data_IF_441328329004
#
_entry.id   IF_441328329004
#
_cell.length_a   1.000
_cell.length_b   1.000
_cell.length_c   1.000
_cell.angle_alpha   90.00
_cell.angle_beta   90.00
_cell.angle_gamma   90.00
#
_symmetry.space_group_name_H-M   'P 1'
#
loop_
_entity.id
_entity.type
_entity.pdbx_description
1 polymer ?
#
# COMPACT_ATOMS: atom_id res chain seq x y z
N UNK A 1 -0.50 37.23 -4.46
CA UNK A 1 -0.60 35.51 -2.82
C UNK A 1 -1.66 34.78 -3.31
N UNK A 2 -2.86 35.44 -3.77
CA UNK A 2 -3.78 34.99 -3.77
C UNK A 2 -4.09 33.86 -5.18
N UNK A 3 -3.61 34.07 -6.56
CA UNK A 3 -3.59 34.07 -7.71
C UNK A 3 -3.03 31.94 -7.45
N UNK A 4 -1.00 32.73 -6.88
CA UNK A 4 -0.18 31.29 -6.02
C UNK A 4 -0.88 30.43 -5.27
N UNK A 5 -2.18 30.41 -4.35
CA UNK A 5 -2.64 29.68 -3.11
C UNK A 5 -3.73 28.71 -4.42
N UNK A 6 -4.72 29.44 -5.13
CA UNK A 6 -5.27 28.96 -5.97
C UNK A 6 -4.51 27.82 -7.15
N UNK A 7 -3.50 28.11 -7.44
CA UNK A 7 -2.46 27.58 -8.15
C UNK A 7 -2.16 26.01 -7.46
N UNK A 8 -1.60 26.12 -6.56
CA UNK A 8 -1.32 24.90 -5.25
C UNK A 8 -2.78 24.18 -5.27
N UNK A 9 -3.90 25.39 -5.41
CA UNK A 9 -4.76 23.91 -4.90
C UNK A 9 -5.62 22.77 -6.64
N UNK A 10 -5.12 23.84 -7.20
CA UNK A 10 -5.91 22.89 -8.85
C UNK A 10 -4.25 21.92 -8.83
N UNK A 11 -3.19 22.05 -8.82
CA UNK A 11 -2.23 21.42 -8.82
C UNK A 11 -2.80 20.22 -7.72
N UNK A 12 -2.61 20.47 -7.04
CA UNK A 12 -3.43 19.34 -5.78
C UNK A 12 -4.47 18.80 -6.48
N UNK A 13 -5.89 19.44 -6.48
CA UNK A 13 -6.86 18.53 -7.09
C UNK A 13 -6.27 17.82 -8.13
N UNK A 14 -5.16 17.79 -9.19
CA UNK A 14 -5.07 17.21 -10.40
C UNK A 14 -4.36 15.75 -10.07
N UNK A 15 -3.71 16.18 -9.12
CA UNK A 15 -2.81 15.13 -8.61
C UNK A 15 -3.32 14.20 -7.67
N UNK A 16 -4.12 14.65 -6.73
CA UNK A 16 -5.01 13.18 -6.62
C UNK A 16 -5.93 12.97 -7.32
N UNK A 17 -6.72 13.53 -8.52
CA UNK A 17 -7.50 13.06 -9.80
C UNK A 17 -6.45 11.49 -10.29
N UNK A 18 -5.03 12.45 -10.60
CA UNK A 18 -4.57 11.31 -11.44
C UNK A 18 -4.16 9.97 -10.36
N UNK A 19 -3.55 10.26 -9.19
CA UNK A 19 -3.75 9.27 -8.34
C UNK A 19 -4.93 8.04 -8.11
N UNK A 20 -6.38 8.55 -7.86
CA UNK A 20 -7.37 7.86 -8.40
C UNK A 20 -7.43 6.99 -9.38
N UNK A 21 -7.15 7.71 -10.92
CA UNK A 21 -7.49 6.99 -11.82
C UNK A 21 -6.18 6.02 -12.03
N UNK A 22 -5.02 6.26 -11.63
CA UNK A 22 -4.42 5.35 -11.38
C UNK A 22 -4.81 3.71 -10.87
N UNK A 23 -5.09 3.91 -9.16
CA UNK A 23 -5.38 3.61 -8.75
C UNK A 23 -6.31 2.27 -9.30
N UNK A 24 -7.52 3.17 -9.76
CA UNK A 24 -8.77 2.44 -10.22
C UNK A 24 -8.15 1.44 -11.55
N UNK A 25 -7.06 1.40 -12.08
CA UNK A 25 -6.68 0.89 -13.73
C UNK A 25 -6.05 -0.19 -13.09
N UNK A 26 -4.78 -0.14 -11.41
CA UNK A 26 -3.87 -0.77 -11.63
C UNK A 26 -4.54 -2.05 -10.42
N UNK A 27 -5.70 -1.95 -10.11
CA UNK A 27 -6.33 -2.35 -8.90
C UNK A 27 -5.23 -2.80 -7.74
N UNK A 28 -4.75 -1.47 -7.06
CA UNK A 28 -4.15 -1.34 -6.58
C UNK A 28 -4.89 -1.18 -5.03
N UNK A 29 -4.35 -1.62 -3.87
CA UNK A 29 -4.83 -1.02 -3.08
C UNK A 29 -4.59 0.25 -2.16
N UNK A 30 -3.20 0.57 -2.19
CA UNK A 30 -2.39 1.97 -2.22
C UNK A 30 -1.77 2.40 -3.40
N UNK A 31 -1.55 3.61 -3.63
CA UNK A 31 -0.36 4.53 -4.80
C UNK A 31 0.10 5.82 -4.07
N UNK A 32 1.47 6.10 -4.05
CA UNK A 32 2.11 6.93 -4.14
C UNK A 32 2.61 7.88 -5.19
N UNK A 33 2.15 9.23 -4.91
CA UNK A 33 2.54 10.06 -6.23
C UNK A 33 3.80 9.67 -6.82
N UNK A 34 5.22 9.59 -6.37
CA UNK A 34 6.29 9.16 -6.34
C UNK A 34 6.07 7.86 -8.14
N UNK A 35 5.14 7.09 -7.87
CA UNK A 35 4.98 5.72 -8.63
C UNK A 35 4.47 6.62 -10.27
N UNK A 36 3.57 7.96 -9.95
CA UNK A 36 3.19 8.20 -11.14
C UNK A 36 4.30 9.27 -11.52
N UNK A 37 5.25 9.51 -11.09
CA UNK A 37 6.24 10.69 -11.66
C UNK A 37 6.14 11.90 -10.90
N UNK A 38 5.57 12.01 -9.83
CA UNK A 38 5.13 13.48 -8.75
C UNK A 38 6.27 12.95 -7.36
N UNK A 39 7.15 14.41 -7.71
CA UNK A 39 8.28 14.15 -6.19
C UNK A 39 7.00 14.78 -5.38
N UNK A 40 5.99 14.59 -4.67
CA UNK A 40 5.11 15.14 -3.61
C UNK A 40 4.69 13.77 -3.22
N UNK A 41 4.72 14.78 -1.75
CA UNK A 41 4.56 14.16 -0.29
C UNK A 41 3.13 13.79 -0.13
N UNK A 42 2.94 12.52 -1.20
CA UNK A 42 0.83 12.55 -1.12
C UNK A 42 0.66 10.78 -1.40
N UNK A 43 -0.27 10.07 -1.06
CA UNK A 43 -0.50 9.35 -1.14
C UNK A 43 -2.00 8.49 -0.46
N UNK A 44 -2.53 7.63 -1.56
CA UNK A 44 -3.94 7.27 -0.88
C UNK A 44 -3.74 5.81 -0.71
N UNK A 45 -4.90 5.19 -0.12
CA UNK A 45 -5.16 4.07 0.22
C UNK A 45 -6.87 3.70 -0.01
N UNK A 46 -7.03 2.85 -0.91
CA UNK A 46 -8.38 1.62 -0.82
C UNK A 46 -8.23 0.77 -0.32
N UNK A 47 -8.93 -0.10 0.11
CA UNK A 47 -9.43 -1.02 0.16
C UNK A 47 -11.13 -1.64 0.38
N UNK A 48 -11.49 -2.27 -0.51
CA UNK A 48 -13.08 -2.38 -0.75
C UNK A 48 -13.40 -3.99 -0.52
N UNK A 49 -14.10 -4.73 -0.60
CA UNK A 49 -14.71 -5.85 -0.48
C UNK A 49 -13.85 -6.65 -1.38
N UNK A 50 -14.11 -6.40 -3.15
CA UNK A 50 -13.99 -6.48 -4.31
C UNK A 50 -12.67 -6.61 -3.96
N UNK A 51 -11.47 -5.84 -3.92
CA UNK A 51 -10.02 -6.14 -4.03
C UNK A 51 -9.79 -6.80 -3.16
N UNK A 52 -10.14 -7.69 -1.68
CA UNK A 52 -9.70 -8.34 -1.42
C UNK A 52 -11.04 -9.80 -1.53
N UNK A 53 -11.59 -9.90 -2.26
CA UNK A 53 -12.36 -11.01 -2.45
C UNK A 53 -12.05 -12.45 -2.45
N UNK A 54 -10.83 -12.81 -2.91
CA UNK A 54 -10.33 -13.88 -3.29
C UNK A 54 -8.90 -13.78 -2.53
N UNK A 55 -8.96 -13.00 -1.26
CA UNK A 55 -8.07 -13.63 -0.02
C UNK A 55 -9.00 -14.50 0.51
N UNK A 56 -8.10 -15.45 0.90
CA UNK A 56 -8.53 -16.89 1.91
C UNK A 56 -8.71 -16.41 3.46
N UNK A 57 -10.29 -16.46 4.04
CA UNK A 57 -10.55 -16.55 5.28
C UNK A 57 -9.78 -16.34 6.53
N UNK A 58 -8.25 -17.51 6.56
CA UNK A 58 -7.42 -17.62 7.13
C UNK A 58 -6.29 -16.67 6.97
N UNK A 59 -6.12 -15.98 6.00
CA UNK A 59 -5.33 -14.75 5.47
C UNK A 59 -5.72 -13.71 5.83
N UNK A 60 -7.15 -13.32 5.55
CA UNK A 60 -7.77 -12.19 6.37
C UNK A 60 -7.82 -11.81 7.74
N UNK A 61 -7.89 -12.79 8.62
CA UNK A 61 -7.98 -12.96 10.17
C UNK A 61 -6.99 -12.93 10.32
N UNK A 62 -5.35 -13.61 9.61
CA UNK A 62 -3.84 -13.64 10.08
C UNK A 62 -3.47 -11.73 10.42
N UNK A 63 -3.66 -11.29 8.89
CA UNK A 63 -3.77 -10.02 8.18
C UNK A 63 -4.07 -8.99 8.87
N UNK A 64 -5.89 -9.31 9.72
CA UNK A 64 -6.52 -8.42 9.90
C UNK A 64 -6.92 -7.57 9.17
N UNK A 65 -7.41 -8.03 7.73
CA UNK A 65 -7.80 -7.17 6.71
C UNK A 65 -9.16 -6.72 6.98
N UNK A 66 -9.46 -5.33 6.78
CA UNK A 66 -10.47 -4.44 7.16
C UNK A 66 -10.85 -3.62 5.99
N UNK A 67 -11.87 -3.79 5.33
CA UNK A 67 -12.11 -2.74 4.43
C UNK A 67 -11.57 -1.01 4.53
N UNK A 68 -11.64 -0.27 3.61
CA UNK A 68 -10.98 0.97 4.21
C UNK A 68 -11.75 2.01 2.68
N UNK A 69 -12.42 3.12 2.84
CA UNK A 69 -12.89 3.37 2.03
C UNK A 69 -11.75 4.66 1.05
N UNK A 70 -11.65 5.11 0.19
CA UNK A 70 -10.65 6.04 -0.58
C UNK A 70 -10.01 7.16 0.97
N UNK A 71 -8.66 7.30 1.26
CA UNK A 71 -8.74 8.18 1.94
C UNK A 71 -7.06 8.95 1.25
N UNK A 72 -7.03 10.01 1.43
CA UNK A 72 -5.88 10.66 1.00
C UNK A 72 -4.80 10.99 2.12
N UNK A 73 -3.45 11.25 1.48
CA UNK A 73 -2.76 11.73 3.00
C UNK A 73 -1.81 12.40 2.30
N UNK A 74 -1.75 14.06 2.49
CA UNK A 74 -1.14 14.74 1.67
C UNK A 74 -0.21 15.45 2.99
N UNK A 75 1.08 15.43 3.03
CA UNK A 75 2.17 15.93 3.94
C UNK A 75 2.41 14.87 5.28
N UNK A 76 2.59 13.38 5.03
CA UNK A 76 1.85 12.34 6.15
C UNK A 76 3.31 12.57 6.98
N UNK A 77 3.17 12.29 8.43
CA UNK A 77 4.10 11.84 9.16
C UNK A 77 3.07 11.00 10.29
N UNK A 78 4.49 9.97 9.96
CA UNK A 78 3.40 8.80 10.47
C UNK A 78 4.54 7.89 11.90
N UNK A 79 4.01 8.19 13.11
CA UNK A 79 4.23 7.48 14.37
C UNK A 79 3.96 5.80 14.24
N UNK A 80 4.70 5.07 15.37
CA UNK A 80 4.36 3.67 15.50
C UNK A 80 3.65 3.47 16.85
N UNK A 81 3.20 2.76 16.82
CA UNK A 81 1.92 2.78 18.46
C UNK A 81 2.48 1.45 18.45
N UNK A 82 2.48 0.80 17.71
CA UNK A 82 2.69 -1.27 18.25
C UNK A 82 4.09 -1.67 17.48
N UNK A 83 5.10 -1.23 18.29
CA UNK A 83 6.38 -2.20 16.90
C UNK A 83 6.74 -3.65 17.06
N UNK A 84 5.13 -4.61 17.40
CA UNK A 84 5.25 -5.71 17.06
C UNK A 84 5.58 -5.96 15.36
N UNK A 85 6.10 -7.36 15.48
CA UNK A 85 5.93 -7.12 13.86
C UNK A 85 5.03 -8.15 13.05
N UNK A 86 4.51 -7.98 11.85
CA UNK A 86 3.70 -8.46 11.12
C UNK A 86 4.81 -9.05 9.78
N UNK A 87 5.05 -10.15 9.66
CA UNK A 87 5.27 -10.65 8.51
C UNK A 87 4.30 -11.19 7.45
N UNK A 88 4.27 -10.51 6.48
CA UNK A 88 3.61 -11.22 5.01
C UNK A 88 4.15 -10.48 3.47
N UNK A 89 3.60 -11.53 2.99
CA UNK A 89 4.09 -10.97 1.38
C UNK A 89 3.84 -9.61 0.95
N UNK A 90 4.59 -8.93 0.57
CA UNK A 90 4.38 -7.33 -0.54
C UNK A 90 4.73 -7.34 -1.68
N UNK A 91 3.62 -6.94 -2.28
CA UNK A 91 4.19 -6.61 -4.15
C UNK A 91 4.24 -5.09 -4.03
N UNK A 92 4.58 -5.02 -5.50
CA UNK A 92 4.27 -3.01 -5.75
C UNK A 92 3.97 -3.28 -7.29
N UNK A 93 3.39 -1.92 -7.45
CA UNK A 93 2.92 -1.94 -8.87
C UNK A 93 3.99 -1.27 -9.20
N UNK A 94 4.94 -0.79 -8.82
CA UNK A 94 6.35 -0.33 -9.74
C UNK A 94 7.62 -1.52 -9.79
N UNK A 95 6.83 -2.43 -9.29
CA UNK A 95 7.79 -4.12 -9.24
C UNK A 95 6.43 -5.22 -9.65
N UNK A 96 6.53 -5.12 -11.28
CA UNK A 96 5.09 -5.94 -11.55
C UNK A 96 5.81 -7.44 -11.37
N UNK A 97 4.94 -8.57 -11.29
CA UNK A 97 5.06 -10.24 -11.29
C UNK A 97 6.11 -9.99 -9.95
N UNK A 98 6.46 -9.77 -9.05
CA UNK A 98 7.41 -10.33 -7.98
C UNK A 98 6.51 -9.93 -6.34
N UNK A 99 7.23 -10.96 -5.49
CA UNK A 99 6.22 -10.55 -4.08
C UNK A 99 7.41 -11.29 -3.12
N UNK A 100 7.95 -10.39 -2.06
CA UNK A 100 8.53 -11.12 -1.21
C UNK A 100 8.03 -10.89 0.41
N UNK A 101 8.42 -11.55 1.11
CA UNK A 101 7.93 -11.49 2.79
C UNK A 101 8.36 -10.16 3.39
N UNK A 102 8.05 -9.27 3.78
CA UNK A 102 8.35 -7.88 4.30
C UNK A 102 8.03 -7.81 5.80
N UNK A 103 8.47 -7.57 6.83
CA UNK A 103 8.29 -7.43 8.25
C UNK A 103 7.88 -5.85 8.30
N UNK A 104 6.55 -5.69 9.01
CA UNK A 104 6.00 -4.36 9.16
C UNK A 104 5.58 -4.53 10.81
N UNK A 105 5.60 -2.88 11.16
CA UNK A 105 4.94 -2.69 12.89
C UNK A 105 3.27 -2.89 12.44
N UNK A 106 2.70 -3.45 13.83
CA UNK A 106 1.33 -3.98 13.45
C UNK A 106 0.31 -2.97 13.92
N UNK A 107 0.48 -1.46 14.40
CA UNK A 107 0.09 -0.49 14.36
C UNK A 107 0.95 0.89 14.42
N UNK A 108 -0.05 2.03 13.48
CA UNK A 108 0.67 2.91 13.38
C UNK A 108 -0.69 4.15 13.65
N UNK A 109 0.09 5.63 13.72
CA UNK A 109 -0.86 6.78 13.39
C UNK A 109 -0.30 7.76 12.87
N UNK A 110 -0.91 8.24 11.91
CA UNK A 110 -0.21 9.50 10.74
C UNK A 110 -1.46 10.49 10.77
N UNK A 111 -0.51 11.67 10.91
CA UNK A 111 -1.01 12.95 11.14
C UNK A 111 -0.78 13.41 9.57
N UNK A 112 -2.04 14.14 8.39
CA UNK A 112 -1.78 14.26 7.44
C UNK A 112 -2.89 15.57 7.14
N UNK A 113 -2.88 16.20 6.11
CA UNK A 113 -3.79 16.87 5.40
C UNK A 113 -4.81 15.83 4.52
N UNK A 114 -6.01 16.08 4.63
CA UNK A 114 -7.07 15.81 3.43
C UNK A 114 -7.22 16.38 1.98
N UNK A 115 -7.79 15.84 1.58
CA UNK A 115 -8.04 16.32 0.14
C UNK A 115 -8.79 17.62 0.14
N UNK A 116 -9.07 18.22 0.89
CA UNK A 116 -9.61 19.53 1.06
C UNK A 116 -8.77 21.01 1.82
N UNK A 117 -7.44 19.97 2.38
CA UNK A 117 -6.35 20.52 3.28
C UNK A 117 -6.83 20.73 4.38
N UNK A 118 -7.69 20.22 4.94
CA UNK A 118 -7.74 20.01 6.34
C UNK A 118 -6.93 18.75 7.42
N UNK A 119 -6.39 19.04 8.25
CA UNK A 119 -5.66 18.23 9.10
C UNK A 119 -6.43 17.66 9.65
N UNK A 120 -5.83 15.88 9.90
CA UNK A 120 -7.04 15.07 10.63
C UNK A 120 -5.46 13.95 10.64
N UNK A 121 -6.05 13.07 11.71
CA UNK A 121 -5.29 11.94 12.32
C UNK A 121 -6.25 10.47 11.98
N UNK A 122 -5.41 9.24 11.88
CA UNK A 122 -5.93 8.01 11.09
C UNK A 122 -4.62 7.14 11.72
N UNK A 123 -5.45 6.17 12.45
CA UNK A 123 -5.24 4.82 13.10
C UNK A 123 -5.15 3.78 12.30
N UNK A 124 -4.36 3.29 12.33
CA UNK A 124 -4.46 2.17 11.21
C UNK A 124 -3.51 0.80 11.86
N UNK A 125 -3.78 -0.56 11.91
CA UNK A 125 -3.21 -1.81 12.13
C UNK A 125 -3.26 -2.91 10.93
N UNK A 126 -2.47 -3.57 11.11
CA UNK A 126 -2.49 -4.84 10.41
C UNK A 126 -2.50 -4.61 8.57
N UNK A 127 -3.24 -5.01 7.81
CA UNK A 127 -2.92 -4.96 6.87
C UNK A 127 -3.11 -3.47 6.16
N UNK A 128 -3.77 -2.62 6.90
CA UNK A 128 -3.94 -1.10 6.62
C UNK A 128 -2.91 -0.27 6.92
N UNK A 129 -2.04 -1.00 8.30
CA UNK A 129 -0.69 -0.20 8.74
C UNK A 129 0.31 -0.50 7.84
N UNK A 130 0.68 -1.85 7.60
CA UNK A 130 1.37 -2.36 6.17
C UNK A 130 1.21 -1.54 5.14
N UNK A 131 0.16 -1.45 4.51
CA UNK A 131 -0.09 -0.56 3.40
C UNK A 131 0.67 0.64 3.74
N UNK A 132 0.09 1.07 4.36
CA UNK A 132 0.55 2.59 4.78
C UNK A 132 2.31 2.83 4.72
N UNK A 133 2.41 1.87 5.14
CA UNK A 133 4.32 1.71 5.16
C UNK A 133 4.82 1.76 4.28
N UNK A 134 4.27 0.74 3.44
CA UNK A 134 4.11 0.70 2.05
C UNK A 134 4.64 1.89 1.25
N UNK A 135 3.20 3.01 1.38
CA UNK A 135 3.48 4.22 0.76
C UNK A 135 3.94 5.27 1.37
N UNK A 136 4.04 5.33 2.46
CA UNK A 136 5.60 6.22 2.98
C UNK A 136 6.58 6.01 2.63
N UNK A 137 7.61 4.92 2.27
CA UNK A 137 8.82 4.36 1.95
C UNK A 137 8.67 4.78 0.41
N UNK A 138 7.77 4.85 -0.17
CA UNK A 138 7.49 5.71 -1.76
C UNK A 138 8.09 6.81 -1.41
N UNK A 139 7.27 7.59 -0.52
CA UNK A 139 7.41 8.58 -0.19
C UNK A 139 9.04 9.11 0.04
N UNK A 140 9.59 8.06 0.59
CA UNK A 140 11.25 8.32 0.97
C UNK A 140 12.03 7.82 -0.25
N UNK A 141 11.31 7.34 -1.26
CA UNK A 141 12.24 6.71 -2.07
C UNK A 141 13.04 5.31 -2.26
N UNK A 142 11.81 4.57 -1.30
CA UNK A 142 12.57 3.33 -0.66
C UNK A 142 11.37 2.11 -1.43
N UNK A 143 11.78 1.45 -1.73
CA UNK A 143 10.79 0.15 -2.27
C UNK A 143 10.75 -0.78 -1.06
N UNK A 144 9.56 -2.27 -1.12
CA UNK A 144 9.74 -2.93 -0.87
C UNK A 144 11.06 -3.99 -0.61
N UNK A 145 11.85 -4.26 -1.72
CA UNK A 145 12.44 -4.68 -2.07
C UNK A 145 13.94 -4.65 -1.14
N UNK A 146 14.36 -3.02 -0.90
CA UNK A 146 15.11 -2.27 0.13
C UNK A 146 15.08 -3.29 1.76
N UNK A 147 13.60 -3.64 1.77
CA UNK A 147 13.37 -4.36 3.38
C UNK A 147 12.82 -5.69 3.39
N UNK A 148 12.61 -6.64 2.06
CA UNK A 148 12.35 -7.96 2.11
C UNK A 148 13.14 -8.76 2.76
N UNK A 149 13.07 -10.14 2.96
CA UNK A 149 13.51 -10.78 3.58
C UNK A 149 14.21 -11.66 1.95
N UNK A 150 15.34 -11.53 2.01
CA UNK A 150 15.53 -11.90 0.37
C UNK A 150 15.74 -13.11 -0.30
N UNK A 151 15.40 -14.34 0.82
CA UNK A 151 15.38 -15.80 0.65
C UNK A 151 14.04 -16.01 -0.10
N UNK A 152 12.73 -15.26 0.29
CA UNK A 152 11.26 -14.84 -0.14
C UNK A 152 10.86 -14.41 -1.38
N UNK A 153 12.07 -13.95 -2.30
CA UNK A 153 11.73 -13.10 -3.39
C UNK A 153 11.72 -13.72 -4.83
N UNK A 154 10.21 -14.08 -5.27
CA UNK A 154 10.10 -15.02 -5.89
C UNK A 154 8.83 -14.31 -7.16
N UNK A 155 9.05 -14.81 -8.01
CA UNK A 155 8.38 -14.58 -9.15
C UNK A 155 7.27 -15.29 -9.32
N UNK A 156 5.41 -14.14 -8.90
CA UNK A 156 4.33 -14.97 -8.81
C UNK A 156 4.03 -16.03 -9.94
N UNK A 157 4.10 -16.56 -10.52
CA UNK A 157 3.78 -17.34 -11.80
C UNK A 157 4.35 -18.81 -10.66
N UNK A 158 5.56 -18.66 -9.96
CA UNK A 158 5.80 -20.53 -9.43
C UNK A 158 5.12 -20.36 -8.50
N UNK A 159 4.04 -19.75 -7.54
CA UNK A 159 3.04 -20.36 -6.66
C UNK A 159 2.51 -21.22 -7.63
N UNK A 160 1.78 -21.06 -8.60
CA UNK A 160 0.85 -21.68 -9.28
C UNK A 160 1.93 -23.26 -9.96
N UNK A 161 2.86 -22.92 -10.47
CA UNK A 161 3.40 -24.15 -10.87
C UNK A 161 4.01 -25.10 -9.84
N UNK A 162 4.62 -24.64 -8.76
CA UNK A 162 4.76 -26.07 -7.24
C UNK A 162 3.93 -25.89 -7.13
N UNK A 163 2.49 -25.54 -6.73
CA UNK A 163 1.26 -26.12 -6.36
C UNK A 163 0.90 -27.22 -7.14
N UNK A 164 1.06 -27.64 -8.46
CA UNK A 164 0.90 -28.03 -9.27
C UNK A 164 1.56 -29.49 -9.38
N UNK A 165 2.71 -29.04 -9.07
CA UNK A 165 3.62 -30.32 -9.01
C UNK A 165 3.91 -31.04 -7.64
N UNK A 166 3.14 -30.38 -6.55
CA UNK A 166 2.84 -31.11 -5.11
C UNK A 166 1.17 -32.40 -5.12
N UNK A 167 0.65 -31.34 -6.05
CA UNK A 167 -0.84 -32.42 -6.45
C UNK A 167 0.08 -33.62 -7.07
N UNK A 168 0.71 -33.85 -8.00
CA UNK A 168 1.24 -34.98 -8.61
C UNK A 168 2.09 -35.85 -8.22
N UNK A 169 3.08 -35.34 -6.69
CA UNK A 169 3.73 -35.87 -5.95
C UNK A 169 2.93 -36.59 -4.98
N UNK A 170 2.10 -36.69 -5.10
CA UNK A 170 0.55 -37.19 -4.30
C UNK A 170 -0.12 -38.40 -4.48
N UNK A 171 -0.18 -38.55 -5.82
CA UNK A 171 -0.19 -39.52 -6.88
C UNK A 171 0.00 -40.99 -6.85
N UNK A 172 1.55 -40.95 -6.20
CA UNK A 172 2.47 -41.94 -6.39
C UNK A 172 3.07 -43.08 -5.82
#
# INVERSE_FOLDING_TARGET
>A
MRTQLLLIGAAVAETLDHLYKVLRISDTVGLAAPQIGLSWQVFAIEVTEETVKDVHPSIRLYCQIKPQPLIYFINPEMEIINSEELVFYETCGSIEHFHAEVSRPKEIQIKALDRFGKPFCWKAEGWLARIAHHEMDHLKGLLYTDRMFPLTFEYNKWDKENYIDEKKNITN
#
